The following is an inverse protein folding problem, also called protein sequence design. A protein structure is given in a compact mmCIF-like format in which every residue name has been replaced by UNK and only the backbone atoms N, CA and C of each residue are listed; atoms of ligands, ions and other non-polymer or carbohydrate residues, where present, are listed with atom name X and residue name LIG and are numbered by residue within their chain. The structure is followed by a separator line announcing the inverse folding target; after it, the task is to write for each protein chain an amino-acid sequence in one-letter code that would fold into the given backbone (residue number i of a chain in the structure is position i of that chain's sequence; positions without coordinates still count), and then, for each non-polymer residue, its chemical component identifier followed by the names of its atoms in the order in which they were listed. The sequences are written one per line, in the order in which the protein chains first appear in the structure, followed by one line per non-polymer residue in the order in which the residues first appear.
data_IF_100523515938
#
_entry.id   IF_100523515938
#
_cell.length_a   1.000
_cell.length_b   1.000
_cell.length_c   1.000
_cell.angle_alpha   90.00
_cell.angle_beta   90.00
_cell.angle_gamma   90.00
#
_symmetry.space_group_name_H-M   'P 1'
#
loop_
_entity.id
_entity.type
_entity.pdbx_description
1 polymer ?
#
# COMPACT_ATOMS: atom_id res chain seq x y z
N UNK A 1 -11.34 11.31 4.89
CA UNK A 1 -10.71 10.72 6.02
C UNK A 1 -9.16 10.68 6.42
N UNK A 2 -8.59 10.34 7.65
CA UNK A 2 -6.66 10.28 8.09
C UNK A 2 -6.89 9.27 6.94
N UNK A 3 -5.35 9.68 6.75
CA UNK A 3 -4.81 8.73 5.97
C UNK A 3 -2.99 9.23 6.16
N UNK A 4 -1.84 8.26 6.09
CA UNK A 4 -0.22 8.62 6.07
C UNK A 4 -0.10 7.78 4.54
N UNK A 5 1.03 8.73 3.99
CA UNK A 5 1.33 7.82 2.93
C UNK A 5 2.56 7.99 3.18
N UNK A 6 3.61 7.41 2.24
CA UNK A 6 5.14 7.00 2.12
C UNK A 6 5.34 6.79 0.30
N UNK A 7 6.41 7.29 0.11
CA UNK A 7 6.83 6.61 -1.48
C UNK A 7 7.62 5.31 -1.25
N UNK A 8 7.95 4.79 -0.15
CA UNK A 8 8.31 3.71 0.12
C UNK A 8 8.12 2.64 1.24
N UNK A 9 8.17 1.63 0.93
CA UNK A 9 8.06 0.31 2.32
C UNK A 9 9.29 0.74 3.16
N UNK A 10 9.86 1.38 2.94
CA UNK A 10 11.23 1.56 3.52
C UNK A 10 10.99 3.09 4.31
N UNK A 11 10.45 3.70 4.11
CA UNK A 11 9.77 5.31 4.41
C UNK A 11 9.62 5.21 6.22
N UNK A 12 10.87 6.12 6.76
CA UNK A 12 11.32 5.98 8.11
C UNK A 12 10.02 7.41 8.51
N UNK A 13 9.95 8.01 7.56
CA UNK A 13 8.54 9.05 8.40
C UNK A 13 7.44 9.18 6.85
N UNK A 14 6.57 9.03 7.52
CA UNK A 14 4.90 8.88 6.42
C UNK A 14 4.37 10.29 6.54
N UNK A 15 3.39 10.77 5.69
CA UNK A 15 2.88 12.21 5.71
C UNK A 15 1.56 11.62 6.25
N UNK A 16 1.43 12.28 6.90
CA UNK A 16 -0.35 12.27 7.40
C UNK A 16 -1.37 13.38 6.79
N UNK A 17 -2.14 12.76 5.84
CA UNK A 17 -3.11 13.91 5.26
C UNK A 17 -4.48 13.46 5.30
N UNK A 18 -5.33 14.46 4.68
CA UNK A 18 -6.66 14.21 5.02
C UNK A 18 -7.09 13.53 3.18
N UNK A 19 -8.01 12.96 2.80
CA UNK A 19 -8.26 12.24 1.86
C UNK A 19 -9.90 11.89 1.87
N UNK A 20 -10.49 12.03 0.84
CA UNK A 20 -11.84 11.90 0.55
C UNK A 20 -12.19 10.30 0.27
N UNK A 21 -12.93 9.75 0.60
CA UNK A 21 -13.09 8.11 0.05
C UNK A 21 -12.80 8.13 -1.53
N UNK A 22 -14.40 9.26 -2.24
CA UNK A 22 -13.93 9.39 -3.07
C UNK A 22 -12.52 8.88 -4.33
N UNK A 23 -11.76 10.14 -3.85
CA UNK A 23 -9.63 10.39 -4.16
C UNK A 23 -9.23 8.77 -3.79
N UNK A 24 -9.38 8.44 -2.56
CA UNK A 24 -9.08 7.13 -2.38
C UNK A 24 -9.21 5.81 -3.30
N UNK A 25 -11.03 5.64 -3.18
CA UNK A 25 -10.88 4.63 -4.86
C UNK A 25 -10.13 4.88 -5.75
N UNK A 26 -10.57 6.13 -6.28
CA UNK A 26 -10.02 6.72 -7.92
C UNK A 26 -8.33 6.22 -8.02
N UNK A 27 -7.43 6.36 -6.52
CA UNK A 27 -6.28 6.08 -6.32
C UNK A 27 -5.96 4.57 -6.40
N UNK A 28 -6.62 3.88 -5.62
CA UNK A 28 -6.89 2.01 -6.17
C UNK A 28 -7.09 2.00 -7.32
N UNK A 29 -8.17 2.39 -8.15
CA UNK A 29 -8.79 1.99 -9.18
C UNK A 29 -7.51 2.05 -10.30
N UNK A 30 -6.36 2.85 -10.30
CA UNK A 30 -5.18 3.02 -11.13
C UNK A 30 -4.22 2.08 -10.61
N UNK A 31 -3.91 1.09 -11.78
CA UNK A 31 -2.61 0.25 -11.76
C UNK A 31 -1.73 0.62 -11.76
N UNK A 32 -0.48 0.93 -11.40
CA UNK A 32 0.93 1.31 -11.42
C UNK A 32 1.23 -0.06 -12.34
N UNK A 33 1.60 0.33 -13.82
CA UNK A 33 2.98 -0.82 -14.56
C UNK A 33 4.34 -0.25 -14.51
N UNK A 34 4.98 -1.08 -13.56
CA UNK A 34 6.62 -1.10 -13.90
C UNK A 34 6.95 -1.33 -15.44
N UNK A 35 8.38 -0.74 -15.31
CA UNK A 35 9.11 -1.17 -16.97
C UNK A 35 9.87 -2.08 -17.29
N UNK A 36 9.59 -3.04 -16.58
CA UNK A 36 10.24 -4.67 -16.76
C UNK A 36 9.19 -5.32 -16.97
N UNK A 37 9.66 -6.37 -18.32
CA UNK A 37 8.63 -7.58 -18.82
C UNK A 37 8.87 -8.54 -17.63
N UNK A 38 7.61 -9.24 -18.23
CA UNK A 38 7.64 -10.36 -16.81
C UNK A 38 8.63 -11.59 -16.92
N UNK A 39 9.15 -11.61 -17.51
CA UNK A 39 10.36 -12.43 -18.26
C UNK A 39 11.86 -11.75 -17.12
N UNK A 40 11.98 -10.56 -17.76
CA UNK A 40 12.49 -9.88 -16.65
C UNK A 40 12.41 -9.88 -15.02
N UNK A 41 11.40 -9.51 -14.74
CA UNK A 41 11.06 -9.80 -13.46
C UNK A 41 11.27 -10.95 -12.67
N UNK A 42 10.88 -11.98 -13.60
CA UNK A 42 11.15 -13.30 -13.01
C UNK A 42 12.59 -13.68 -12.92
N UNK A 43 13.21 -13.45 -13.80
CA UNK A 43 14.79 -13.22 -13.19
C UNK A 43 16.04 -12.43 -12.02
N UNK A 44 14.88 -11.87 -11.76
CA UNK A 44 14.97 -10.87 -10.59
C UNK A 44 15.33 -11.69 -9.32
N UNK A 45 16.19 -11.37 -8.55
CA UNK A 45 16.56 -11.62 -6.93
C UNK A 45 15.48 -11.10 -6.11
N UNK A 46 14.83 -12.15 -4.87
CA UNK A 46 13.62 -11.82 -4.45
C UNK A 46 14.06 -9.82 -4.02
N UNK A 47 15.10 -10.00 -3.65
CA UNK A 47 14.83 -8.11 -3.13
C UNK A 47 14.84 -7.30 -4.10
N UNK A 48 14.98 -7.55 -4.89
CA UNK A 48 14.88 -6.54 -6.61
C UNK A 48 13.76 -6.83 -7.18
N UNK A 49 12.89 -7.74 -7.15
CA UNK A 49 11.37 -8.66 -7.18
C UNK A 49 10.35 -7.31 -6.04
N UNK A 50 11.22 -7.33 -4.50
CA UNK A 50 10.21 -6.58 -4.20
C UNK A 50 10.87 -5.23 -4.02
N UNK A 51 11.54 -4.88 -4.83
CA UNK A 51 12.19 -3.28 -4.48
C UNK A 51 11.24 -2.62 -5.97
N UNK A 52 11.11 -3.28 -7.12
CA UNK A 52 10.68 -3.44 -8.45
C UNK A 52 9.08 -3.20 -8.03
N UNK A 53 8.01 -3.74 -6.85
CA UNK A 53 6.98 -3.87 -6.05
C UNK A 53 6.60 -2.41 -5.67
N UNK A 54 7.87 -1.84 -4.90
CA UNK A 54 7.82 -1.08 -3.94
C UNK A 54 7.76 0.58 -5.01
N UNK A 55 6.16 0.68 -5.14
CA UNK A 55 5.73 1.86 -5.58
C UNK A 55 4.97 2.92 -4.52
N UNK A 56 5.64 3.08 -3.33
CA UNK A 56 4.79 3.25 -2.41
C UNK A 56 3.76 2.59 -1.76
N UNK A 57 3.36 3.70 -0.96
CA UNK A 57 1.60 3.05 -0.15
C UNK A 57 1.33 3.88 1.08
N UNK A 58 0.61 3.68 1.86
CA UNK A 58 -0.60 4.41 2.42
C UNK A 58 -0.54 3.34 3.90
N UNK A 59 -0.78 3.78 4.69
CA UNK A 59 -1.78 3.40 6.72
C UNK A 59 -2.95 4.19 6.31
N UNK A 60 -4.32 3.40 6.74
CA UNK A 60 -5.22 3.57 6.75
C UNK A 60 -5.62 4.16 8.15
N UNK A 61 -4.81 5.65 8.29
CA UNK A 61 -5.08 6.19 10.16
C UNK A 61 -4.13 7.47 9.69
N UNK A 62 -3.75 7.73 10.56
CA UNK A 62 -3.08 8.94 11.41
C UNK A 62 -1.81 8.31 12.01
N UNK A 63 -0.87 8.66 11.49
CA UNK A 63 0.89 8.28 12.71
C UNK A 63 1.23 9.04 13.36
N UNK A 64 1.17 8.75 14.63
CA UNK A 64 1.74 9.95 15.79
C UNK A 64 3.47 9.76 15.18
N UNK A 65 4.10 11.41 14.97
CA UNK A 65 5.14 11.32 14.62
C UNK A 65 5.63 11.02 13.42
N UNK A 66 4.49 10.39 12.39
CA UNK A 66 4.68 9.94 11.03
C UNK A 66 5.08 8.51 11.12
N UNK A 67 5.18 7.59 11.94
CA UNK A 67 6.40 6.54 12.21
C UNK A 67 5.21 5.50 12.19
N UNK A 68 5.30 4.32 10.59
CA UNK A 68 4.82 3.20 10.69
C UNK A 68 5.38 2.18 11.59
N UNK A 69 4.31 2.00 12.90
CA UNK A 69 4.81 0.82 13.97
C UNK A 69 4.03 0.81 14.88
N UNK A 70 3.52 -0.36 15.42
CA UNK A 70 2.47 -0.72 16.51
C UNK A 70 2.42 0.11 17.96
N UNK A 71 1.34 0.80 17.68
CA UNK A 71 0.78 1.88 18.95
C UNK A 71 1.48 3.24 18.42
N UNK A 72 1.30 3.35 17.11
CA UNK A 72 1.67 5.08 16.80
C UNK A 72 0.46 5.13 15.96
N UNK A 73 -0.16 4.24 15.61
CA UNK A 73 -1.52 4.58 14.15
C UNK A 73 -2.89 5.37 15.90
N UNK A 74 -2.79 6.72 15.64
CA UNK A 74 -3.55 7.64 16.58
C UNK A 74 -5.11 7.14 16.34
N UNK A 75 -5.40 6.40 15.50
CA UNK A 75 -7.01 5.68 14.70
C UNK A 75 -7.20 5.23 13.44
N UNK A 76 -7.96 4.27 12.98
CA UNK A 76 -8.50 3.97 12.33
C UNK A 76 -9.53 4.76 11.45
N UNK A 77 -9.23 4.53 10.32
CA UNK A 77 -10.06 5.41 9.20
C UNK A 77 -10.20 4.02 7.97
N UNK A 78 -9.34 2.62 7.91
CA UNK A 78 -9.73 1.58 6.48
C UNK A 78 -9.01 0.67 7.40
N UNK A 79 -9.62 -0.56 6.86
CA UNK A 79 -9.09 -1.76 7.01
C UNK A 79 -8.55 -2.14 5.70
N UNK A 80 -7.69 -2.93 5.73
CA UNK A 80 -7.16 -3.43 4.16
C UNK A 80 -6.84 -4.80 4.29
N UNK A 81 -7.63 -5.55 3.66
CA UNK A 81 -6.61 -7.40 3.43
C UNK A 81 -5.79 -7.81 2.65
N UNK A 82 -4.95 -8.37 2.65
CA UNK A 82 -3.89 -8.76 1.95
C UNK A 82 -4.44 -10.28 1.16
N UNK A 83 -4.07 -9.94 -0.14
CA UNK A 83 -4.64 -11.04 -1.01
C UNK A 83 -3.87 -11.58 -1.61
N UNK A 84 -2.49 -12.22 -1.81
CA UNK A 84 -1.83 -12.89 -2.91
C UNK A 84 -2.08 -14.15 -3.49
N UNK A 85 -3.35 -14.59 -3.41
CA UNK A 85 -3.81 -16.02 -4.51
C UNK A 85 -5.60 -15.57 -4.56
N UNK A 86 -6.31 -14.27 -4.19
CA UNK A 86 -7.45 -13.90 -5.06
C UNK A 86 -7.81 -14.97 -5.57
N UNK A 87 -8.66 -15.79 -5.86
CA UNK A 87 -9.76 -16.67 -7.02
C UNK A 87 -11.03 -15.61 -7.32
N UNK A 88 -11.82 -16.03 -8.57
CA UNK A 88 -13.32 -15.50 -8.33
C UNK A 88 -13.92 -15.77 -7.42
N UNK A 89 -14.45 -14.97 -7.30
CA UNK A 89 -15.50 -15.26 -5.95
C UNK A 89 -15.01 -15.17 -3.97
N UNK A 90 -13.94 -14.66 -4.15
CA UNK A 90 -13.36 -14.50 -2.74
C UNK A 90 -14.21 -13.49 -2.01
N UNK A 91 -15.00 -12.79 -2.51
CA UNK A 91 -15.58 -11.38 -1.54
C UNK A 91 -16.81 -12.66 -1.24
N UNK A 92 -16.96 -13.36 -1.85
CA UNK A 92 -18.22 -14.03 -0.85
C UNK A 92 -17.98 -14.88 0.24
N UNK A 93 -16.90 -15.42 0.33
CA UNK A 93 -16.14 -16.08 1.05
C UNK A 93 -15.75 -15.58 2.41
N UNK A 94 -15.77 -14.29 2.79
CA UNK A 94 -14.84 -13.13 3.76
C UNK A 94 -16.04 -12.25 4.03
#
# INVERSE_FOLDING_TARGET
MRIAVGNSRMDKKWKNKEMSWEDFKQKCSQTIRTTETISEYRKMSKPAQDNAKDVGGFVGGALKGGKRKNGFVEGRSLLTLDLDHAAPGVWDAI
#
